data_IF_581698806217
#
_entry.id   IF_581698806217
#
_cell.length_a   1.000
_cell.length_b   1.000
_cell.length_c   1.000
_cell.angle_alpha   90.00
_cell.angle_beta   90.00
_cell.angle_gamma   90.00
#
_symmetry.space_group_name_H-M   'P 1'
#
loop_
_entity.id
_entity.type
_entity.pdbx_description
1 polymer ?
#
# COMPACT_ATOMS: atom_id res chain seq x y z
N UNK A 1 -53.51 -18.65 -28.04
CA UNK A 1 -53.02 -18.33 -26.40
C UNK A 1 -51.45 -18.07 -26.40
N UNK A 2 -50.61 -17.68 -25.78
CA UNK A 2 -49.38 -16.73 -25.67
C UNK A 2 -48.59 -17.44 -24.94
N UNK A 3 -47.34 -16.94 -25.29
CA UNK A 3 -45.88 -17.06 -24.81
C UNK A 3 -45.39 -18.56 -24.54
N UNK A 4 -44.83 -18.41 -25.49
CA UNK A 4 -43.25 -19.69 -25.73
C UNK A 4 -42.43 -18.71 -25.21
N UNK A 5 -42.01 -18.74 -23.75
CA UNK A 5 -40.80 -18.27 -23.45
C UNK A 5 -39.31 -18.86 -23.91
N UNK A 6 -38.47 -18.15 -24.63
CA UNK A 6 -37.75 -18.74 -25.09
C UNK A 6 -36.70 -18.59 -23.59
N UNK A 7 -36.52 -20.02 -23.52
CA UNK A 7 -35.76 -20.01 -22.34
C UNK A 7 -34.17 -19.84 -23.22
N UNK A 8 -34.09 -18.23 -23.90
CA UNK A 8 -32.49 -18.31 -24.07
C UNK A 8 -31.34 -17.87 -22.68
N UNK A 9 -31.47 -19.12 -22.32
CA UNK A 9 -29.94 -19.05 -21.40
C UNK A 9 -28.67 -18.08 -22.01
N UNK A 10 -28.48 -17.25 -21.27
CA UNK A 10 -27.61 -16.48 -21.76
C UNK A 10 -26.25 -16.79 -22.52
N UNK A 11 -26.17 -16.87 -23.13
CA UNK A 11 -24.93 -18.25 -23.91
C UNK A 11 -23.74 -17.65 -23.21
N UNK A 12 -23.36 -17.81 -22.14
CA UNK A 12 -22.59 -17.24 -21.06
C UNK A 12 -21.50 -17.76 -21.80
N UNK A 13 -20.69 -16.71 -22.16
CA UNK A 13 -19.04 -17.24 -22.81
C UNK A 13 -18.03 -16.93 -21.52
N UNK A 14 -17.46 -17.98 -21.30
CA UNK A 14 -16.91 -19.11 -20.27
C UNK A 14 -15.86 -18.71 -20.48
N UNK A 15 -15.10 -18.34 -21.62
CA UNK A 15 -14.21 -17.78 -21.98
C UNK A 15 -13.98 -15.66 -21.33
N UNK A 16 -14.75 -15.08 -21.68
CA UNK A 16 -14.71 -13.92 -21.57
C UNK A 16 -15.20 -13.49 -20.18
N UNK A 17 -15.84 -14.79 -19.49
CA UNK A 17 -15.92 -14.55 -17.79
C UNK A 17 -14.69 -14.65 -17.41
N UNK A 18 -13.81 -15.79 -18.12
CA UNK A 18 -12.17 -16.09 -16.98
C UNK A 18 -11.43 -15.08 -17.64
N UNK A 19 -11.32 -14.79 -18.82
CA UNK A 19 -10.29 -13.10 -19.02
C UNK A 19 -10.48 -12.38 -17.95
N UNK A 20 -11.44 -11.82 -17.93
CA UNK A 20 -12.24 -10.43 -16.75
C UNK A 20 -11.79 -10.91 -15.79
N UNK A 21 -12.66 -12.50 -15.39
CA UNK A 21 -11.83 -12.64 -13.83
C UNK A 21 -10.42 -12.51 -13.59
N UNK A 22 -9.80 -13.04 -14.58
CA UNK A 22 -8.27 -12.91 -14.34
C UNK A 22 -7.34 -11.85 -14.26
N UNK A 23 -8.24 -10.77 -15.24
CA UNK A 23 -7.95 -9.86 -15.22
C UNK A 23 -8.16 -8.85 -13.58
N UNK A 24 -9.09 -8.75 -13.09
CA UNK A 24 -9.65 -8.59 -12.24
C UNK A 24 -8.80 -8.75 -10.99
N UNK A 25 -8.15 -10.26 -10.64
CA UNK A 25 -7.26 -10.95 -9.84
C UNK A 25 -5.86 -10.96 -10.32
N UNK A 26 -5.88 -10.16 -11.23
CA UNK A 26 -4.10 -9.40 -11.40
C UNK A 26 -3.64 -8.10 -11.27
N UNK A 27 -5.07 -7.17 -11.40
CA UNK A 27 -5.18 -6.19 -10.87
C UNK A 27 -5.14 -6.11 -9.53
N UNK A 28 -5.82 -7.10 -8.61
CA UNK A 28 -5.81 -6.87 -7.40
C UNK A 28 -4.73 -7.23 -6.45
N UNK A 29 -4.06 -8.55 -7.71
CA UNK A 29 -2.01 -9.14 -6.81
C UNK A 29 -1.67 -7.40 -6.90
N UNK A 30 -1.73 -7.02 -8.33
CA UNK A 30 -0.46 -6.10 -8.62
C UNK A 30 -1.03 -4.91 -7.49
N UNK A 31 -2.04 -4.71 -6.93
CA UNK A 31 -2.01 -3.45 -5.58
C UNK A 31 -1.96 -3.91 -5.16
N UNK A 32 -1.95 -5.34 -4.54
CA UNK A 32 -1.83 -6.23 -2.93
C UNK A 32 -0.50 -5.89 -3.02
N UNK A 33 0.61 -6.24 -3.93
CA UNK A 33 2.17 -5.92 -4.05
C UNK A 33 2.90 -4.89 -3.79
N UNK A 34 2.31 -3.67 -4.48
CA UNK A 34 2.34 -1.77 -4.73
C UNK A 34 2.05 -2.26 -3.13
N UNK A 35 1.21 -2.03 -2.21
CA UNK A 35 0.97 -1.98 -0.91
C UNK A 35 2.17 -2.54 0.03
N UNK A 36 2.11 -3.69 -0.36
CA UNK A 36 3.28 -4.50 0.70
C UNK A 36 4.45 -3.88 0.11
N UNK A 37 4.80 -3.80 -1.19
CA UNK A 37 6.35 -3.07 -1.01
C UNK A 37 6.70 -1.97 -0.06
N UNK A 38 5.39 -0.70 -0.47
CA UNK A 38 5.39 0.49 0.18
C UNK A 38 5.50 0.31 1.92
N UNK A 39 4.81 -0.88 2.17
CA UNK A 39 4.73 -0.69 3.87
C UNK A 39 6.06 -1.33 4.04
N UNK A 40 6.81 -2.03 3.30
CA UNK A 40 8.17 -2.30 3.49
C UNK A 40 9.18 -1.55 3.17
N UNK A 41 9.21 -0.47 2.46
CA UNK A 41 10.16 0.54 2.41
C UNK A 41 9.72 1.66 3.34
N UNK A 42 8.42 2.04 3.69
CA UNK A 42 8.03 2.59 4.92
C UNK A 42 8.57 2.12 6.16
N UNK A 43 8.48 0.24 6.74
CA UNK A 43 8.71 0.18 7.70
C UNK A 43 10.57 0.34 7.46
N UNK A 44 11.03 0.27 6.76
CA UNK A 44 12.80 -0.25 6.55
C UNK A 44 13.03 1.59 7.09
N UNK A 45 12.33 2.48 6.51
CA UNK A 45 12.88 4.08 6.67
C UNK A 45 12.64 3.99 8.14
N UNK A 46 11.54 3.63 8.61
CA UNK A 46 11.17 3.84 10.47
C UNK A 46 11.87 2.80 11.18
N UNK A 47 12.34 2.05 10.66
CA UNK A 47 13.20 1.29 11.53
C UNK A 47 14.39 1.42 12.00
N UNK A 48 15.14 2.30 10.18
CA UNK A 48 16.18 2.98 10.23
C UNK A 48 16.52 4.24 11.35
N UNK A 49 15.41 5.39 11.28
CA UNK A 49 15.44 6.38 12.19
C UNK A 49 15.05 5.96 13.28
N UNK A 50 14.41 5.05 13.47
CA UNK A 50 14.44 4.69 15.19
C UNK A 50 15.90 3.81 15.44
N UNK A 51 16.35 3.29 14.94
CA UNK A 51 17.27 2.84 14.97
C UNK A 51 18.64 4.18 15.50
N UNK A 52 18.80 4.88 14.41
CA UNK A 52 19.47 6.22 14.59
C UNK A 52 19.28 7.19 15.99
N UNK A 53 18.15 7.26 16.16
CA UNK A 53 17.85 8.39 17.25
C UNK A 53 18.00 7.10 18.86
N UNK A 54 17.62 5.82 18.51
CA UNK A 54 18.53 5.09 20.14
C UNK A 54 19.65 5.13 19.95
N UNK A 55 20.43 5.08 18.74
CA UNK A 55 22.19 5.05 18.95
C UNK A 55 22.67 6.75 19.46
N UNK A 56 21.40 7.78 19.16
CA UNK A 56 21.70 9.02 19.83
C UNK A 56 20.92 9.25 21.26
N UNK A 57 20.42 8.97 21.18
CA UNK A 57 20.59 8.45 23.49
C UNK A 57 21.01 7.42 24.13
N UNK A 58 22.13 6.83 23.90
CA UNK A 58 22.88 5.84 23.92
C UNK A 58 24.44 6.51 24.09
N UNK A 59 24.45 6.70 22.80
CA UNK A 59 26.27 7.74 22.93
C UNK A 59 26.10 9.38 23.10
N UNK A 60 27.18 9.66 23.93
CA UNK A 60 27.39 11.24 24.44
C UNK A 60 28.19 11.19 22.67
N UNK A 61 27.99 12.29 21.85
CA UNK A 61 28.09 12.79 21.15
C UNK A 61 27.35 12.90 19.92
N UNK A 62 26.62 12.59 19.85
CA UNK A 62 25.90 12.41 18.02
C UNK A 62 25.12 14.21 18.11
N UNK A 63 25.66 15.32 17.02
CA UNK A 63 25.19 16.27 16.95
C UNK A 63 23.66 16.80 16.05
N UNK A 64 23.08 17.32 16.64
CA UNK A 64 22.21 18.20 16.67
C UNK A 64 20.97 17.71 15.25
N UNK A 65 21.89 18.12 14.27
CA UNK A 65 21.68 17.43 12.98
C UNK A 65 20.50 15.81 12.24
N UNK A 66 21.38 14.92 13.26
CA UNK A 66 21.79 13.67 13.28
C UNK A 66 20.61 12.99 13.86
N UNK A 67 20.34 14.09 14.98
CA UNK A 67 18.95 13.65 15.77
C UNK A 67 17.74 13.90 14.89
N UNK A 68 17.21 15.38 14.44
CA UNK A 68 16.52 15.83 13.19
C UNK A 68 16.52 15.23 12.47
N UNK A 69 17.52 14.49 11.59
CA UNK A 69 17.33 13.29 10.41
C UNK A 69 16.33 11.81 11.15
N UNK A 70 16.92 11.53 12.02
CA UNK A 70 16.54 10.11 12.77
C UNK A 70 15.09 10.79 13.46
N UNK A 71 14.56 11.87 13.46
CA UNK A 71 13.25 12.16 13.66
C UNK A 71 12.24 12.24 12.76
N UNK A 72 13.06 13.11 11.20
CA UNK A 72 12.14 12.97 9.75
C UNK A 72 11.94 11.83 9.37
N UNK A 73 12.85 10.94 9.20
CA UNK A 73 12.83 9.62 9.08
C UNK A 73 11.84 8.37 9.57
N UNK A 74 11.57 8.49 10.64
CA UNK A 74 10.31 8.14 11.66
C UNK A 74 9.16 8.85 11.34
N UNK A 75 8.92 10.01 11.02
CA UNK A 75 7.53 10.54 10.44
C UNK A 75 7.98 9.88 9.10
N UNK A 76 8.58 10.25 8.41
CA UNK A 76 7.99 10.01 7.10
C UNK A 76 7.75 8.50 6.78
N UNK A 77 8.66 7.37 7.32
CA UNK A 77 7.84 5.99 7.69
C UNK A 77 6.97 5.74 8.06
N UNK A 78 6.52 6.17 8.73
CA UNK A 78 4.93 6.29 9.95
C UNK A 78 4.21 6.64 8.32
N UNK A 79 4.25 7.99 8.17
CA UNK A 79 3.28 8.51 7.19
C UNK A 79 3.07 7.60 5.79
N UNK A 80 4.38 6.95 5.29
CA UNK A 80 4.32 5.92 4.09
C UNK A 80 3.05 4.60 4.58
N UNK A 81 3.33 4.44 5.86
CA UNK A 81 2.75 3.24 6.17
C UNK A 81 1.43 3.04 6.15
N UNK A 82 1.30 4.44 7.23
CA UNK A 82 -0.10 4.73 7.50
C UNK A 82 -0.77 4.84 6.61
N UNK A 83 -0.53 5.65 5.50
CA UNK A 83 -0.95 6.03 3.87
C UNK A 83 -1.23 4.96 3.47
N UNK A 84 -0.47 4.49 3.46
CA UNK A 84 -0.44 2.84 2.18
C UNK A 84 -1.78 1.67 2.71
N UNK A 85 -2.12 2.16 3.79
CA UNK A 85 -2.98 0.80 4.65
C UNK A 85 -4.06 2.02 5.00
N UNK A 86 -4.10 2.75 4.11
CA UNK A 86 -5.62 4.19 4.33
C UNK A 86 -5.93 4.31 5.79
N UNK A 87 -5.18 4.48 6.66
CA UNK A 87 -5.34 5.39 7.60
C UNK A 87 -5.07 6.45 7.74
N UNK A 88 -4.59 7.12 6.99
CA UNK A 88 -4.60 8.41 6.64
C UNK A 88 -4.49 9.39 4.91
N UNK A 89 -5.15 9.96 5.16
CA UNK A 89 -5.16 10.38 3.38
C UNK A 89 -3.55 10.92 2.67
N UNK A 90 -3.35 10.03 1.50
CA UNK A 90 -2.29 10.40 0.95
C UNK A 90 -1.89 11.91 0.59
N UNK A 91 -1.08 13.01 0.60
CA UNK A 91 -0.96 13.74 -0.12
C UNK A 91 -1.20 14.13 -1.25
N UNK A 92 -1.12 13.15 -2.30
CA UNK A 92 -1.59 13.47 -3.58
C UNK A 92 -3.27 13.59 -3.85
N UNK A 93 -4.04 12.96 -2.99
CA UNK A 93 -5.61 13.25 -2.66
C UNK A 93 -6.30 14.90 -2.29
N UNK A 94 -5.23 15.64 -2.16
CA UNK A 94 -5.52 16.77 -1.64
C UNK A 94 -5.31 17.85 -2.52
N UNK A 95 -4.86 17.71 -3.66
CA UNK A 95 -5.16 19.00 -4.62
C UNK A 95 -6.20 18.32 -5.49
#
# INVERSE_FOLDING_TARGET
>A
MPSDHDNEQPDFDQEALYRTVRQAVQDAILDAVGTIALVTIGGAVLLAGASVLLRTATEQGFSVPVLAAGVWMVAIGLYVVASTLGVIQPVRDWV
#
